data_IF_993285499241
#
_entry.id   IF_993285499241
#
_cell.length_a   1.000
_cell.length_b   1.000
_cell.length_c   1.000
_cell.angle_alpha   90.00
_cell.angle_beta   90.00
_cell.angle_gamma   90.00
#
_symmetry.space_group_name_H-M   'P 1'
#
loop_
_entity.id
_entity.type
_entity.pdbx_description
1 polymer ?
#
# COMPACT_ATOMS: atom_id res chain seq x y z
N UNK A 1 21.30 13.72 8.85
CA UNK A 1 21.26 13.14 8.14
C UNK A 1 22.18 12.00 7.57
N UNK A 2 22.38 11.65 7.72
CA UNK A 2 23.45 9.91 7.83
C UNK A 2 23.03 9.18 6.30
N UNK A 3 24.15 8.85 5.12
CA UNK A 3 23.40 8.01 4.23
C UNK A 3 24.01 6.52 4.75
N UNK A 4 23.32 5.77 3.83
CA UNK A 4 24.14 4.58 4.57
C UNK A 4 25.40 3.88 4.04
N UNK A 5 26.46 3.63 4.92
CA UNK A 5 27.76 2.81 4.23
C UNK A 5 28.03 2.45 2.89
N UNK A 6 28.83 3.04 2.58
CA UNK A 6 28.99 2.98 1.23
C UNK A 6 28.05 3.21 0.18
N UNK A 7 26.99 4.07 0.41
CA UNK A 7 25.85 4.58 -0.10
C UNK A 7 26.09 5.77 -0.65
N UNK A 8 26.65 6.26 -1.85
CA UNK A 8 26.73 7.72 -2.75
C UNK A 8 25.32 8.69 -2.58
N UNK A 9 24.27 7.96 -2.82
CA UNK A 9 22.86 8.46 -2.89
C UNK A 9 21.76 7.59 -2.55
N UNK A 10 20.91 8.26 -1.70
CA UNK A 10 19.82 7.68 -1.68
C UNK A 10 18.31 8.43 -2.37
N UNK A 11 17.34 7.65 -2.14
CA UNK A 11 15.84 8.24 -2.64
C UNK A 11 15.02 8.36 -1.60
N UNK A 12 14.88 9.30 -1.12
CA UNK A 12 14.00 10.12 0.00
C UNK A 12 12.64 10.02 -0.35
N UNK A 13 11.44 9.89 0.09
CA UNK A 13 10.13 9.38 -0.50
C UNK A 13 9.09 10.20 0.66
N UNK A 14 8.53 11.59 0.44
CA UNK A 14 7.90 12.09 1.16
C UNK A 14 6.13 12.20 0.75
N UNK A 15 5.85 11.40 1.38
CA UNK A 15 4.28 11.18 1.19
C UNK A 15 3.12 11.94 2.23
N UNK A 16 1.79 12.76 2.18
CA UNK A 16 1.18 12.97 3.18
C UNK A 16 0.06 12.55 3.37
N UNK A 17 -0.64 12.37 4.10
CA UNK A 17 -2.22 12.09 4.69
C UNK A 17 -3.18 13.21 4.73
N UNK A 18 -4.62 12.81 4.11
CA UNK A 18 -5.08 13.60 3.99
C UNK A 18 -6.07 13.27 5.74
N UNK A 19 -6.90 14.35 6.45
CA UNK A 19 -7.55 13.77 7.75
C UNK A 19 -6.88 14.24 8.67
N UNK A 20 -7.59 14.21 10.04
CA UNK A 20 -7.07 14.43 11.16
C UNK A 20 -7.71 13.16 11.92
N UNK A 21 -7.33 12.61 13.08
CA UNK A 21 -7.92 12.02 14.38
C UNK A 21 -7.90 10.63 13.48
N UNK A 22 -8.79 9.69 13.76
CA UNK A 22 -8.56 8.04 13.19
C UNK A 22 -7.56 7.81 12.30
N UNK A 23 -6.70 6.82 12.89
CA UNK A 23 -5.92 6.50 11.30
C UNK A 23 -6.61 5.70 10.39
N UNK A 24 -7.96 5.36 10.56
CA UNK A 24 -8.33 4.42 9.75
C UNK A 24 -9.12 5.25 8.72
N UNK A 25 -9.27 6.22 8.68
CA UNK A 25 -9.49 7.74 8.01
C UNK A 25 -8.85 8.16 6.92
N UNK A 26 -7.78 7.68 7.88
CA UNK A 26 -6.26 8.60 7.00
C UNK A 26 -6.18 8.30 5.44
N UNK A 27 -5.84 8.63 4.58
CA UNK A 27 -4.88 7.93 3.47
C UNK A 27 -4.14 8.54 2.69
N UNK A 28 -3.32 7.96 2.13
CA UNK A 28 -2.14 9.07 1.34
C UNK A 28 -3.13 9.44 0.28
N UNK A 29 -2.91 11.24 -0.44
CA UNK A 29 -3.01 12.27 -1.37
C UNK A 29 -1.86 12.36 -1.94
N UNK A 30 -0.81 12.55 -1.57
CA UNK A 30 0.64 12.84 -2.76
C UNK A 30 1.80 11.64 -1.88
N UNK A 31 2.60 12.09 -2.60
CA UNK A 31 3.90 11.71 -2.75
C UNK A 31 5.10 12.38 -4.02
N UNK A 32 6.24 12.99 -2.93
CA UNK A 32 7.49 13.27 -3.51
C UNK A 32 8.39 12.56 -3.73
N UNK A 33 9.32 12.73 -4.69
CA UNK A 33 10.48 11.98 -4.81
C UNK A 33 11.61 12.55 -4.91
N UNK A 34 12.58 13.01 -3.59
CA UNK A 34 14.07 13.42 -3.83
C UNK A 34 15.15 12.35 -4.12
N UNK A 35 16.27 13.15 -4.36
CA UNK A 35 17.28 12.15 -4.82
C UNK A 35 18.36 13.20 -3.78
N UNK A 36 19.20 12.49 -3.07
CA UNK A 36 20.27 12.86 -1.61
C UNK A 36 21.24 12.37 -1.76
N UNK A 37 22.23 13.10 -2.31
CA UNK A 37 23.70 12.50 -2.49
C UNK A 37 24.85 13.60 -1.80
N UNK A 38 25.66 12.71 -2.16
CA UNK A 38 27.17 12.75 -1.45
C UNK A 38 27.45 13.67 -2.22
N UNK A 39 28.42 14.72 -2.26
CA UNK A 39 28.90 15.32 -2.87
C UNK A 39 30.42 16.03 -2.02
N UNK A 40 31.73 16.62 -2.55
CA UNK A 40 33.06 17.08 -1.82
C UNK A 40 32.79 18.04 -1.22
N UNK A 41 31.70 18.91 -1.55
CA UNK A 41 31.25 20.02 -1.11
C UNK A 41 29.85 19.89 0.32
N UNK A 42 29.71 18.34 0.12
CA UNK A 42 28.27 18.19 1.25
C UNK A 42 27.17 17.46 0.89
N UNK A 43 26.20 18.00 1.27
CA UNK A 43 24.41 16.73 0.50
C UNK A 43 24.17 17.86 -0.05
N UNK A 44 23.59 16.94 -1.37
CA UNK A 44 22.76 17.71 -2.35
C UNK A 44 21.65 17.02 -2.42
N UNK A 45 20.22 17.77 -2.74
CA UNK A 45 19.33 17.40 -2.78
C UNK A 45 18.11 17.86 -3.70
N UNK A 46 17.84 17.07 -4.95
CA UNK A 46 17.00 17.27 -6.12
C UNK A 46 15.76 16.25 -5.83
N UNK A 47 14.59 17.37 -6.08
CA UNK A 47 13.41 16.87 -6.27
C UNK A 47 13.10 16.49 -7.60
N UNK A 48 12.98 15.14 -7.81
CA UNK A 48 11.87 14.36 -8.65
C UNK A 48 10.63 14.78 -9.65
N UNK A 49 10.07 15.49 -9.96
CA UNK A 49 8.63 15.47 -10.47
C UNK A 49 8.29 14.29 -11.18
N UNK A 50 9.07 14.00 -11.54
CA UNK A 50 8.51 13.07 -13.34
C UNK A 50 8.57 11.75 -11.91
N UNK A 51 8.74 11.64 -11.10
CA UNK A 51 8.78 10.16 -10.03
C UNK A 51 7.19 10.83 -8.99
N UNK A 52 6.89 12.05 -9.31
CA UNK A 52 5.79 12.40 -8.19
C UNK A 52 4.49 11.74 -8.26
N UNK A 53 3.54 11.15 -7.04
CA UNK A 53 2.49 10.42 -7.59
C UNK A 53 2.23 9.27 -8.08
N UNK A 54 3.58 8.75 -8.24
CA UNK A 54 3.65 7.52 -8.65
C UNK A 54 3.07 6.42 -7.89
N UNK A 55 2.82 5.92 -6.80
CA UNK A 55 2.55 4.81 -5.99
C UNK A 55 1.27 5.74 -5.10
N UNK A 56 -0.34 5.35 -5.44
CA UNK A 56 -1.21 5.40 -5.13
C UNK A 56 -1.99 4.38 -4.13
N UNK A 57 -3.00 4.52 -3.38
CA UNK A 57 -3.69 4.33 -2.42
C UNK A 57 -5.27 3.99 -3.01
N UNK A 58 -5.19 3.00 -3.82
CA UNK A 58 -6.91 3.26 -4.58
C UNK A 58 -8.00 2.82 -3.71
N UNK A 59 -7.82 2.30 -2.44
CA UNK A 59 -9.10 1.91 -1.65
C UNK A 59 -8.81 0.22 -1.16
N UNK A 60 -9.84 0.28 -0.18
CA UNK A 60 -9.22 -1.80 0.27
C UNK A 60 -10.70 -2.32 0.46
N UNK A 61 -11.15 -3.49 0.95
CA UNK A 61 -12.24 -4.39 0.53
C UNK A 61 -11.84 -5.67 1.44
N UNK A 62 -13.29 -6.34 2.03
CA UNK A 62 -12.95 -7.74 2.43
C UNK A 62 -13.15 -8.22 1.44
N UNK A 63 -13.27 -9.68 2.23
CA UNK A 63 -13.75 -10.89 1.53
C UNK A 63 -14.83 -11.23 2.32
N UNK A 64 -15.90 -11.44 1.08
CA UNK A 64 -17.54 -11.69 1.53
C UNK A 64 -17.61 -12.98 1.61
N UNK A 65 -17.00 -14.08 0.85
CA UNK A 65 -16.70 -15.45 0.61
C UNK A 65 -15.80 -16.44 1.08
N UNK A 66 -15.75 -17.42 2.09
CA UNK A 66 -14.44 -18.17 2.11
C UNK A 66 -13.97 -18.05 3.28
N UNK A 67 -12.91 -17.78 3.27
CA UNK A 67 -11.77 -17.46 4.36
C UNK A 67 -11.76 -15.68 4.63
N UNK A 68 -11.93 -15.44 5.78
CA UNK A 68 -11.63 -14.08 6.26
C UNK A 68 -10.26 -13.24 5.80
N UNK A 69 -10.66 -12.35 4.64
CA UNK A 69 -9.11 -11.03 4.43
C UNK A 69 -9.74 -9.97 4.27
N UNK A 70 -8.51 -9.66 3.79
CA UNK A 70 -8.72 -8.04 3.45
C UNK A 70 -7.98 -8.38 2.44
N UNK A 71 -8.48 -6.71 0.96
CA UNK A 71 -7.77 -6.87 -0.11
C UNK A 71 -7.32 -5.25 -0.08
N UNK A 72 -6.10 -5.09 -0.36
CA UNK A 72 -5.40 -3.77 -0.48
C UNK A 72 -5.69 -3.60 -2.00
N UNK A 73 -6.11 -2.45 -2.70
CA UNK A 73 -5.79 -1.79 -3.77
C UNK A 73 -4.84 -0.52 -4.31
N UNK A 74 -3.63 -0.88 -5.04
CA UNK A 74 -2.98 -0.05 -5.07
C UNK A 74 -2.84 0.50 -6.64
N UNK A 75 -2.58 1.70 -6.97
CA UNK A 75 -2.40 2.21 -8.66
C UNK A 75 -0.91 2.51 -8.79
N UNK A 76 -0.08 2.33 -10.08
CA UNK A 76 0.49 2.71 -10.44
C UNK A 76 0.58 4.06 -11.76
N UNK A 77 0.71 4.95 -11.80
CA UNK A 77 0.32 6.06 -13.38
C UNK A 77 1.06 5.06 -13.93
N UNK A 78 0.13 5.02 -15.38
CA UNK A 78 -0.05 3.93 -16.42
C UNK A 78 1.43 4.77 -17.46
N UNK A 79 1.67 5.94 -17.49
CA UNK A 79 2.34 6.23 -18.97
C UNK A 79 3.69 6.34 -17.89
N UNK A 80 3.96 6.89 -16.55
CA UNK A 80 5.14 6.87 -16.00
C UNK A 80 5.83 5.27 -15.58
N UNK A 81 4.92 4.48 -15.88
CA UNK A 81 5.52 2.75 -15.56
C UNK A 81 5.65 2.63 -16.90
N UNK A 82 4.92 2.70 -18.13
CA UNK A 82 5.50 2.44 -19.30
C UNK A 82 7.01 3.38 -19.64
N UNK A 83 6.92 4.34 -19.19
CA UNK A 83 8.49 5.11 -19.80
C UNK A 83 9.72 4.27 -18.45
N UNK A 84 9.51 4.09 -17.24
CA UNK A 84 10.37 3.11 -16.55
C UNK A 84 10.73 2.33 -16.92
N UNK A 85 9.58 1.15 -17.63
CA UNK A 85 9.82 -0.31 -18.46
C UNK A 85 10.59 -0.19 -19.31
N UNK A 86 10.53 0.84 -20.23
CA UNK A 86 11.05 1.35 -21.55
C UNK A 86 12.49 1.83 -21.68
N UNK A 87 12.65 2.76 -22.22
CA UNK A 87 13.86 4.05 -22.12
C UNK A 87 14.15 4.46 -20.78
N UNK A 88 13.60 4.16 -19.73
CA UNK A 88 13.54 4.64 -18.55
C UNK A 88 13.69 6.01 -18.32
N UNK A 89 13.00 6.56 -16.81
CA UNK A 89 12.52 7.92 -16.92
C UNK A 89 13.68 8.42 -15.50
N UNK A 90 13.25 9.75 -15.69
CA UNK A 90 14.28 10.27 -14.12
C UNK A 90 15.92 9.79 -14.43
N UNK A 91 16.73 8.88 -15.09
CA UNK A 91 17.56 8.35 -15.30
C UNK A 91 17.57 6.81 -14.13
N UNK A 92 16.60 6.49 -14.06
CA UNK A 92 15.95 5.26 -13.73
C UNK A 92 14.89 3.98 -14.20
N UNK A 93 15.23 3.01 -14.22
CA UNK A 93 14.36 2.06 -14.88
C UNK A 93 13.77 1.19 -13.95
N UNK A 94 12.18 0.49 -14.22
CA UNK A 94 11.71 -0.28 -13.06
C UNK A 94 12.33 -1.55 -13.19
N UNK A 95 11.99 -1.64 -11.62
CA UNK A 95 12.85 -3.37 -11.48
C UNK A 95 11.78 -4.29 -11.05
N UNK A 96 11.01 -3.26 -10.25
CA UNK A 96 9.77 -4.40 -9.41
C UNK A 96 9.03 -3.17 -8.81
N UNK A 97 7.72 -3.64 -8.93
CA UNK A 97 6.59 -2.52 -7.58
C UNK A 97 6.00 -3.56 -7.32
N UNK A 98 5.08 -3.09 -5.80
CA UNK A 98 3.83 -3.80 -5.19
C UNK A 98 3.62 -3.15 -4.12
N UNK A 99 3.27 -4.03 -3.25
CA UNK A 99 2.73 -3.84 -1.64
C UNK A 99 3.24 -4.41 -0.37
N UNK A 100 3.63 -3.54 0.72
CA UNK A 100 3.83 -4.31 2.17
C UNK A 100 2.91 -4.24 2.76
N UNK A 101 2.81 -5.24 3.50
CA UNK A 101 1.82 -5.67 4.54
C UNK A 101 2.58 -6.11 6.02
N UNK A 102 2.11 -5.57 7.26
CA UNK A 102 2.26 -6.16 8.14
C UNK A 102 0.96 -6.40 9.06
N UNK A 103 1.25 -6.99 9.99
CA UNK A 103 0.31 -6.71 11.11
C UNK A 103 0.15 -5.86 12.17
N UNK A 104 0.17 -5.14 12.29
CA UNK A 104 0.48 -4.04 13.04
C UNK A 104 0.66 -4.35 14.64
N UNK A 105 0.54 -5.37 15.62
CA UNK A 105 1.05 -6.18 16.35
C UNK A 105 2.01 -6.82 16.19
N UNK A 106 2.50 -7.07 15.29
CA UNK A 106 3.62 -7.88 14.74
C UNK A 106 4.90 -6.70 14.34
N UNK A 107 4.19 -6.00 13.71
CA UNK A 107 5.09 -4.54 13.43
C UNK A 107 6.06 -4.24 14.27
N UNK A 108 5.24 -3.92 15.35
CA UNK A 108 5.83 -3.08 16.73
C UNK A 108 6.28 -1.56 15.89
N UNK A 109 7.15 -0.82 16.48
CA UNK A 109 8.22 0.09 16.13
C UNK A 109 8.65 -0.38 14.69
N UNK A 110 9.06 -1.44 14.37
CA UNK A 110 9.90 -1.46 13.04
C UNK A 110 9.03 -0.96 12.03
N UNK A 111 10.28 -0.18 10.84
CA UNK A 111 9.60 0.10 9.87
C UNK A 111 9.06 -0.84 8.52
N UNK A 112 7.54 0.02 8.27
CA UNK A 112 7.54 -0.83 7.25
C UNK A 112 8.23 -0.83 5.67
N UNK A 113 8.77 -1.21 5.45
CA UNK A 113 9.95 -1.45 4.54
C UNK A 113 10.34 -2.57 3.75
N UNK A 114 10.40 -2.72 2.70
CA UNK A 114 10.99 -4.22 1.81
C UNK A 114 12.01 -5.01 2.23
N UNK A 115 11.75 -6.44 2.60
CA UNK A 115 12.93 -6.97 3.43
C UNK A 115 12.61 -6.54 5.24
N UNK A 116 11.74 -5.69 5.02
CA UNK A 116 11.91 -5.40 6.97
C UNK A 116 11.44 -6.65 8.17
N UNK A 117 11.73 -6.47 9.15
CA UNK A 117 10.99 -7.92 9.93
C UNK A 117 9.12 -7.60 10.08
N UNK A 118 8.92 -9.07 9.68
CA UNK A 118 7.09 -9.17 9.76
C UNK A 118 6.58 -8.35 9.34
N UNK A 119 7.15 -8.12 8.14
CA UNK A 119 6.80 -7.36 6.57
C UNK A 119 6.72 -8.85 5.47
N UNK A 120 5.10 -8.59 5.03
CA UNK A 120 5.09 -9.37 4.01
C UNK A 120 5.37 -8.35 2.72
N UNK A 121 5.79 -9.14 1.67
CA UNK A 121 5.88 -7.96 -0.01
C UNK A 121 5.30 -8.99 -0.50
N UNK A 122 4.26 -8.58 -1.32
CA UNK A 122 3.61 -8.98 -2.60
C UNK A 122 4.40 -8.29 -3.59
N UNK A 123 4.73 -8.85 -4.88
CA UNK A 123 4.87 -7.49 -6.12
C UNK A 123 4.19 -8.05 -7.03
N UNK A 124 3.52 -7.43 -7.76
CA UNK A 124 2.96 -6.76 -8.81
C UNK A 124 3.44 -6.88 -10.27
N UNK A 125 4.36 -6.30 -10.00
CA UNK A 125 5.52 -6.37 -11.42
C UNK A 125 6.83 -6.96 -10.95
N UNK A 126 7.44 -8.09 -11.76
CA UNK A 126 8.77 -7.47 -11.04
C UNK A 126 9.48 -7.99 -12.82
N UNK A 127 10.55 -7.34 -12.93
CA UNK A 127 11.06 -7.59 -14.32
C UNK A 127 11.70 -8.66 -14.37
N UNK A 128 12.01 -9.08 -15.93
CA UNK A 128 11.98 -10.84 -16.16
C UNK A 128 10.78 -11.83 -15.83
N UNK A 129 9.77 -11.38 -14.84
CA UNK A 129 8.99 -12.21 -14.75
C UNK A 129 7.61 -11.68 -16.14
N UNK A 130 6.61 -12.61 -16.19
CA UNK A 130 5.72 -12.46 -17.20
C UNK A 130 4.54 -11.37 -16.42
N UNK A 131 4.19 -10.46 -16.63
CA UNK A 131 2.97 -9.29 -16.51
C UNK A 131 2.52 -10.25 -16.26
N UNK A 132 0.97 -10.08 -15.14
CA UNK A 132 0.16 -10.16 -14.46
C UNK A 132 -0.37 -9.48 -15.40
N UNK A 133 -2.50 -10.14 -15.60
CA UNK A 133 -3.41 -9.22 -15.95
C UNK A 133 -3.72 -8.49 -14.69
N UNK A 134 -3.64 -6.97 -15.84
CA UNK A 134 -3.80 -5.44 -14.62
C UNK A 134 -5.69 -5.39 -15.12
N UNK A 135 -5.82 -4.28 -14.38
CA UNK A 135 -7.19 -3.36 -13.91
C UNK A 135 -6.47 -2.15 -14.89
N UNK A 136 -6.91 -1.92 -15.68
CA UNK A 136 -6.99 -0.27 -16.59
C UNK A 136 -7.55 0.36 -15.90
N UNK A 137 -7.58 1.60 -15.45
CA UNK A 137 -8.96 2.63 -15.06
C UNK A 137 -8.34 4.26 -14.84
N UNK A 138 -8.41 4.78 -16.04
CA UNK A 138 -8.37 6.05 -16.11
C UNK A 138 -6.55 6.88 -15.79
N UNK A 139 -6.06 6.10 -17.07
CA UNK A 139 -4.18 6.42 -16.90
C UNK A 139 -3.88 5.50 -15.59
N UNK A 140 -4.45 5.03 -15.12
CA UNK A 140 -3.50 3.56 -13.47
C UNK A 140 -4.07 2.74 -14.18
N UNK A 141 -2.81 2.12 -13.59
CA UNK A 141 -2.68 0.30 -13.72
C UNK A 141 -3.17 0.29 -12.07
N UNK A 142 -4.06 -0.64 -11.55
CA UNK A 142 -4.64 -1.08 -10.49
C UNK A 142 -4.39 -2.77 -10.41
N UNK A 143 -3.42 -2.90 -9.16
CA UNK A 143 -3.03 -4.06 -9.00
C UNK A 143 -3.45 -3.98 -6.93
N UNK A 144 -3.85 -5.35 -7.02
CA UNK A 144 -4.51 -5.62 -5.48
C UNK A 144 -3.46 -7.25 -5.20
N UNK A 145 -3.40 -6.88 -3.66
CA UNK A 145 -2.66 -7.57 -2.50
C UNK A 145 -3.76 -8.63 -1.27
N UNK A 146 -3.61 -9.59 -1.25
CA UNK A 146 -4.65 -9.92 -0.29
C UNK A 146 -4.06 -10.75 0.56
N UNK A 147 -4.49 -10.36 1.73
CA UNK A 147 -4.31 -11.28 3.13
C UNK A 147 -5.30 -12.06 3.72
N UNK A 148 -5.08 -13.62 3.58
CA UNK A 148 -6.55 -14.46 3.67
C UNK A 148 -5.86 -15.30 5.36
N UNK A 149 -7.35 -15.61 5.72
CA UNK A 149 -6.71 -16.68 6.62
C UNK A 149 -6.89 -15.82 8.09
N UNK A 150 -7.76 -15.10 8.67
CA UNK A 150 -7.79 -14.28 9.47
C UNK A 150 -8.81 -14.63 10.43
N UNK A 151 -8.44 -15.40 11.91
CA UNK A 151 -9.81 -15.68 12.73
C UNK A 151 -10.61 -14.17 12.95
N UNK A 152 -11.35 -14.76 13.98
CA UNK A 152 -12.49 -13.44 14.41
C UNK A 152 -11.64 -12.50 15.42
N UNK A 153 -11.33 -13.04 16.41
CA UNK A 153 -10.09 -11.83 16.73
C UNK A 153 -9.26 -11.21 16.24
N UNK A 154 -8.28 -11.49 14.66
CA UNK A 154 -7.44 -10.69 13.90
C UNK A 154 -8.46 -10.13 13.56
N UNK A 155 -9.62 -10.11 12.75
CA UNK A 155 -10.33 -8.84 12.47
C UNK A 155 -10.36 -7.93 13.03
N UNK A 156 -10.41 -7.44 14.75
CA UNK A 156 -9.96 -6.55 15.21
C UNK A 156 -8.63 -5.19 14.74
N UNK A 157 -7.79 -6.69 14.61
CA UNK A 157 -6.36 -6.04 14.58
C UNK A 157 -6.17 -5.08 13.30
N UNK A 158 -5.31 -4.07 13.51
CA UNK A 158 -5.06 -3.14 11.95
C UNK A 158 -3.77 -3.96 11.49
N UNK A 159 -4.12 -3.85 9.95
CA UNK A 159 -3.22 -4.17 8.69
C UNK A 159 -2.67 -2.82 8.28
N UNK A 160 -0.71 -2.77 8.26
CA UNK A 160 -0.74 -1.20 7.64
C UNK A 160 -0.31 -1.95 6.46
N UNK A 161 0.00 -1.07 5.48
CA UNK A 161 0.28 -1.06 4.11
C UNK A 161 0.53 -0.13 3.43
N UNK A 162 1.56 -0.55 2.90
CA UNK A 162 2.32 0.66 2.11
C UNK A 162 2.90 -0.23 0.27
N UNK A 163 2.66 0.53 -0.51
CA UNK A 163 3.58 0.35 -1.42
C UNK A 163 4.47 0.48 -1.74
N UNK A 164 5.25 -0.10 -2.95
CA UNK A 164 6.58 0.32 -2.83
C UNK A 164 7.37 0.40 -4.46
N UNK A 165 7.66 0.77 -4.66
CA UNK A 165 8.65 0.48 -6.33
C UNK A 165 10.36 0.12 -5.77
N UNK A 166 11.10 -0.51 -6.81
CA UNK A 166 12.47 -0.70 -6.90
C UNK A 166 12.24 -0.10 -8.00
N UNK A 167 13.66 0.45 -8.25
CA UNK A 167 14.13 0.99 -9.41
C UNK A 167 15.44 0.94 -9.27
N UNK A 168 16.08 1.35 -10.60
CA UNK A 168 17.82 0.96 -11.36
C UNK A 168 18.03 2.16 -11.57
N UNK A 169 18.84 2.64 -11.22
CA UNK A 169 19.97 3.84 -12.45
C UNK A 169 20.88 3.37 -13.12
N UNK A 170 21.38 4.04 -13.58
CA UNK A 170 22.32 3.82 -15.41
C UNK A 170 23.83 3.18 -14.61
N UNK A 171 24.00 3.34 -13.28
CA UNK A 171 24.73 2.97 -12.94
C UNK A 171 25.15 1.41 -12.19
N UNK A 172 23.57 1.15 -12.29
CA UNK A 172 23.07 -0.35 -11.59
C UNK A 172 22.90 -0.33 -9.98
N UNK A 173 22.66 0.89 -9.70
CA UNK A 173 22.64 0.97 -8.21
C UNK A 173 21.09 0.60 -8.16
N UNK A 174 20.70 0.17 -6.86
CA UNK A 174 18.89 -0.04 -6.75
C UNK A 174 18.55 0.77 -5.51
N UNK A 175 17.38 1.17 -5.48
CA UNK A 175 16.75 2.13 -4.83
C UNK A 175 15.20 1.44 -4.84
N UNK A 176 14.87 1.74 -3.69
CA UNK A 176 13.48 1.67 -3.14
C UNK A 176 12.74 3.03 -2.43
N UNK A 177 11.44 3.34 -3.49
CA UNK A 177 10.99 4.15 -3.57
C UNK A 177 9.44 3.82 -2.03
N UNK A 178 8.80 4.66 -1.88
CA UNK A 178 7.49 4.14 -0.86
C UNK A 178 6.19 5.29 -1.28
N UNK A 179 5.11 4.37 -1.11
CA UNK A 179 4.70 5.69 -1.48
C UNK A 179 3.80 5.53 0.36
N UNK A 180 2.52 6.45 0.77
CA UNK A 180 1.96 6.42 2.41
C UNK A 180 1.92 5.43 2.86
N UNK A 181 1.53 5.22 4.22
CA UNK A 181 1.06 4.21 4.64
C UNK A 181 -0.67 4.00 5.17
N UNK A 182 -1.55 3.27 5.02
CA UNK A 182 -2.61 3.20 5.45
C UNK A 182 -2.78 2.10 6.37
N UNK A 183 -3.55 2.31 7.26
CA UNK A 183 -3.95 1.59 8.11
C UNK A 183 -5.57 0.82 8.21
N UNK A 184 -5.54 -0.46 8.00
CA UNK A 184 -7.29 -0.73 8.06
C UNK A 184 -7.51 -2.09 8.62
N UNK A 185 -8.18 -2.40 9.66
CA UNK A 185 -8.73 -3.69 9.81
C UNK A 185 -10.24 -4.66 8.94
N UNK A 186 -9.83 -5.77 9.24
CA UNK A 186 -11.04 -5.92 8.58
C UNK A 186 -13.00 -5.44 9.11
N UNK A 187 -12.48 -5.46 10.35
CA UNK A 187 -14.27 -4.98 11.10
C UNK A 187 -14.36 -3.42 11.13
N UNK A 188 -13.08 -2.86 10.64
CA UNK A 188 -13.59 -1.33 10.51
C UNK A 188 -14.17 -1.03 8.75
N UNK A 189 -13.76 -1.85 7.87
CA UNK A 189 -14.02 -1.69 6.45
C UNK A 189 -15.60 -2.87 5.95
N UNK A 190 -15.67 -3.74 7.45
CA UNK A 190 -17.16 -4.40 7.34
C UNK A 190 -17.73 -3.05 7.90
N UNK A 191 -17.91 -2.36 8.30
CA UNK A 191 -18.88 -1.60 9.17
C UNK A 191 -19.01 -0.35 8.14
N UNK A 192 -18.06 0.11 7.42
CA UNK A 192 -17.99 1.01 6.92
C UNK A 192 -19.06 0.72 5.36
N UNK A 193 -18.87 -0.37 5.13
CA UNK A 193 -19.80 -1.37 3.99
C UNK A 193 -21.24 -2.06 4.36
N UNK A 194 -21.48 -1.71 5.29
CA UNK A 194 -22.53 -2.27 5.79
C UNK A 194 -23.97 -2.64 5.52
N UNK A 195 -23.82 -0.93 4.78
CA UNK A 195 -24.84 -0.51 3.95
C UNK A 195 -24.82 -1.19 1.97
N UNK A 196 -23.74 -1.41 2.05
CA UNK A 196 -23.58 -1.66 0.23
C UNK A 196 -24.24 -2.98 0.40
N UNK A 197 -24.57 -3.46 0.98
CA UNK A 197 -25.42 -5.00 0.79
C UNK A 197 -26.77 -5.22 1.12
N UNK A 198 -27.83 -6.01 0.10
CA UNK A 198 -28.94 -6.02 0.61
C UNK A 198 -29.37 -6.97 1.73
N UNK A 199 -29.84 -5.91 2.63
CA UNK A 199 -30.65 -7.03 3.96
C UNK A 199 -31.30 -8.66 3.86
N UNK A 200 -30.31 -9.44 4.52
CA UNK A 200 -30.55 -10.73 4.60
C UNK A 200 -29.95 -11.82 3.32
N UNK A 201 -29.29 -10.68 2.79
CA UNK A 201 -28.48 -11.49 1.66
C UNK A 201 -26.99 -12.04 2.26
N UNK A 202 -26.54 -13.57 1.96
CA UNK A 202 -25.56 -13.77 2.33
C UNK A 202 -24.32 -12.90 2.79
N UNK A 203 -24.19 -12.41 1.79
CA UNK A 203 -22.98 -10.61 1.79
C UNK A 203 -23.10 -10.14 3.22
N UNK A 204 -24.47 -9.36 3.45
CA UNK A 204 -24.83 -8.97 4.31
C UNK A 204 -24.75 -9.14 5.38
N UNK A 205 -25.24 -10.94 5.40
CA UNK A 205 -25.11 -11.46 7.24
C UNK A 205 -22.97 -11.91 7.55
N UNK A 206 -22.77 -12.12 6.49
CA UNK A 206 -21.47 -12.57 6.60
C UNK A 206 -20.47 -11.09 7.11
N UNK A 207 -20.79 -9.91 6.51
CA UNK A 207 -20.47 -8.55 6.81
C UNK A 207 -20.94 -8.50 8.21
N UNK A 208 -22.27 -8.57 9.00
CA UNK A 208 -22.54 -8.61 10.01
C UNK A 208 -22.43 -9.11 11.21
N UNK A 209 -22.19 -10.29 10.90
CA UNK A 209 -21.03 -11.27 11.66
C UNK A 209 -19.62 -11.16 12.34
N UNK A 210 -19.16 -10.28 11.05
CA UNK A 210 -17.50 -9.74 11.48
C UNK A 210 -18.31 -8.26 12.06
N UNK A 211 -19.03 -7.60 12.21
CA UNK A 211 -19.47 -6.52 12.79
C UNK A 211 -19.78 -6.81 14.41
N UNK A 212 -20.59 -7.48 14.56
CA UNK A 212 -21.27 -8.23 15.83
C UNK A 212 -19.72 -8.56 16.99
N UNK A 213 -18.80 -9.58 15.93
CA UNK A 213 -17.58 -10.41 16.74
C UNK A 213 -16.70 -8.73 16.53
N UNK A 214 -16.47 -7.65 16.02
CA UNK A 214 -15.73 -6.89 16.46
C UNK A 214 -16.31 -5.90 17.08
N UNK A 215 -17.18 -5.02 17.44
CA UNK A 215 -17.99 -4.48 18.32
C UNK A 215 -18.95 -5.14 18.94
N UNK A 216 -19.18 -6.29 19.08
CA UNK A 216 -20.43 -6.78 19.81
C UNK A 216 -21.86 -5.97 19.62
N UNK A 217 -22.78 -5.77 20.42
CA UNK A 217 -24.20 -4.77 20.22
C UNK A 217 -24.16 -3.34 19.71
N UNK A 218 -23.13 -2.87 19.80
CA UNK A 218 -22.47 -1.11 19.76
C UNK A 218 -23.56 -0.92 18.34
N UNK A 219 -23.54 -1.92 17.55
CA UNK A 219 -24.30 -1.61 15.84
C UNK A 219 -25.58 -2.28 15.78
N UNK A 220 -25.93 -2.78 16.65
CA UNK A 220 -27.02 -3.91 16.80
C UNK A 220 -28.95 -2.75 16.20
N UNK A 221 -28.82 -1.90 16.48
CA UNK A 221 -30.15 -1.02 15.75
C UNK A 221 -30.08 -0.76 14.17
N UNK A 222 -28.37 -0.93 13.38
CA UNK A 222 -28.39 -0.70 12.39
C UNK A 222 -28.57 -1.89 11.90
N UNK A 223 -28.67 -3.24 12.46
CA UNK A 223 -28.77 -4.20 11.44
C UNK A 223 -30.28 -4.65 11.19
N UNK A 224 -30.83 -4.67 9.77
CA UNK A 224 -31.95 -5.11 9.47
C UNK A 224 -32.33 -6.77 9.27
N UNK A 225 -33.15 -7.00 10.42
CA UNK A 225 -33.56 -8.58 10.06
C UNK A 225 -34.51 -8.67 8.90
#
# INVERSE_FOLDING_TARGET
MTLPENSSSILVTYSYNTGSGDRHTQYPTGMNVYRVEKTDSGMTVQHLPELQNLLQYSGCSIRITGNKGIRMITSVNQDTRNALTGNGLAGFKLLEYGTLLAQTSKLGNNPLVLGGANVKSNYAYKKDVADPVFKYTNGLIQYTNVLVGFTDEQCKEDIAMRPYMKLQDKNGEEFVIYGGIVYRSIGYIAYQNRNAFQPRSAAYEYVWSIIHNVYGNQYDSEYKK
#
